data_IF_128150679377
#
_entry.id   IF_128150679377
#
_cell.length_a   1.000
_cell.length_b   1.000
_cell.length_c   1.000
_cell.angle_alpha   90.00
_cell.angle_beta   90.00
_cell.angle_gamma   90.00
#
_symmetry.space_group_name_H-M   'P 1'
#
loop_
_entity.id
_entity.type
_entity.pdbx_description
1 polymer ?
#
# COMPACT_ATOMS: atom_id res chain seq x y z
N UNK A 1 -21.68 8.81 -7.51
CA UNK A 1 -21.29 8.93 -7.47
C UNK A 1 -20.45 8.57 -7.09
N UNK A 2 -20.11 8.85 -7.29
CA UNK A 2 -19.83 9.39 -7.58
C UNK A 2 -18.65 9.15 -7.09
N UNK A 3 -18.17 8.62 -6.92
CA UNK A 3 -17.16 8.88 -7.11
C UNK A 3 -16.96 9.30 -7.14
N UNK A 4 -17.06 9.24 -6.83
CA UNK A 4 -16.68 9.67 -7.40
C UNK A 4 -15.85 10.66 -6.97
N UNK A 5 -16.69 10.17 -6.85
CA UNK A 5 -15.99 10.92 -6.43
C UNK A 5 -15.24 11.37 -6.03
N UNK A 6 -15.60 11.65 -6.04
CA UNK A 6 -14.39 11.80 -5.44
C UNK A 6 -13.15 11.45 -5.14
N UNK A 7 -12.80 11.85 -5.95
CA UNK A 7 -11.46 11.13 -5.49
C UNK A 7 -10.90 10.37 -4.60
N UNK A 8 -11.67 9.12 -5.24
CA UNK A 8 -11.23 8.11 -4.92
C UNK A 8 -9.91 7.78 -4.69
N UNK A 9 -9.23 7.64 -3.56
CA UNK A 9 -8.21 7.42 -3.12
C UNK A 9 -7.62 5.76 -3.52
N UNK A 10 -8.73 5.16 -3.41
CA UNK A 10 -8.56 3.74 -3.62
C UNK A 10 -9.22 2.95 -4.59
N UNK A 11 -8.23 2.17 -5.63
CA UNK A 11 -9.87 1.23 -6.33
C UNK A 11 -10.32 0.33 -6.01
N UNK A 12 -11.44 0.53 -6.06
CA UNK A 12 -12.56 -0.49 -5.24
C UNK A 12 -12.45 -1.90 -5.70
N UNK A 13 -12.38 -1.86 -7.31
CA UNK A 13 -12.24 -2.98 -7.85
C UNK A 13 -10.41 -3.96 -7.83
N UNK A 14 -10.01 -3.42 -7.17
CA UNK A 14 -8.40 -4.05 -6.91
C UNK A 14 -8.74 -4.28 -5.93
N UNK A 15 -9.73 -3.89 -4.79
CA UNK A 15 -9.79 -4.68 -3.49
C UNK A 15 -10.29 -5.75 -3.26
N UNK A 16 -9.96 -6.92 -2.42
CA UNK A 16 -10.70 -8.39 -2.72
C UNK A 16 -12.28 -8.41 -2.10
N UNK A 17 -12.96 -8.98 -2.51
CA UNK A 17 -14.14 -8.98 -2.17
C UNK A 17 -14.32 -9.22 -0.67
N UNK A 18 -13.95 -9.82 0.14
CA UNK A 18 -14.19 -9.92 1.42
C UNK A 18 -13.85 -8.56 2.43
N UNK A 19 -12.69 -7.86 1.58
CA UNK A 19 -12.73 -6.58 1.97
C UNK A 19 -12.89 -5.55 1.86
N UNK A 20 -13.96 -5.98 0.96
CA UNK A 20 -15.33 -4.79 0.90
C UNK A 20 -16.20 -4.88 1.51
N UNK A 21 -16.18 -6.51 2.30
CA UNK A 21 -17.78 -6.44 3.19
C UNK A 21 -17.54 -5.78 4.48
N UNK A 22 -16.34 -5.52 4.73
CA UNK A 22 -15.76 -4.36 6.12
C UNK A 22 -15.33 -3.13 5.88
N UNK A 23 -15.71 -2.31 5.13
CA UNK A 23 -15.96 -0.72 4.94
C UNK A 23 -15.22 0.12 6.55
N UNK A 24 -15.37 -0.40 7.13
CA UNK A 24 -15.22 0.74 8.63
C UNK A 24 -13.12 -0.43 8.59
N UNK A 25 -13.14 -1.61 8.62
CA UNK A 25 -11.92 -1.63 8.74
C UNK A 25 -10.84 -1.41 7.71
N UNK A 26 -11.51 -1.92 6.52
CA UNK A 26 -10.54 -1.32 5.52
C UNK A 26 -10.40 0.38 5.34
N UNK A 27 -11.24 1.09 5.35
CA UNK A 27 -10.86 2.21 6.08
C UNK A 27 -9.08 2.86 7.00
N UNK A 28 -9.78 1.85 7.84
CA UNK A 28 -8.83 2.01 9.47
C UNK A 28 -7.86 1.63 9.01
N UNK A 29 -7.65 0.40 7.86
CA UNK A 29 -6.22 -0.30 7.49
C UNK A 29 -6.01 0.81 6.53
N UNK A 30 -6.46 1.61 5.54
CA UNK A 30 -5.85 2.25 4.83
C UNK A 30 -5.37 3.62 5.41
N UNK A 31 -6.10 3.99 6.46
CA UNK A 31 -5.33 5.26 6.72
C UNK A 31 -4.05 4.86 8.03
N UNK A 32 -3.84 3.76 8.54
CA UNK A 32 -2.76 3.36 9.05
C UNK A 32 -1.46 2.44 8.31
N UNK A 33 -2.31 2.45 7.42
CA UNK A 33 -1.07 2.13 6.17
C UNK A 33 -0.41 3.31 5.79
N UNK A 34 -1.18 4.28 5.77
CA UNK A 34 -0.84 6.01 4.87
C UNK A 34 -0.31 6.21 6.22
N UNK A 35 0.37 6.58 7.15
CA UNK A 35 0.70 6.64 8.48
C UNK A 35 1.94 6.44 8.58
N UNK A 36 1.91 4.87 7.87
CA UNK A 36 3.20 3.30 8.37
C UNK A 36 4.20 4.57 7.30
N UNK A 37 5.80 4.53 8.30
CA UNK A 37 6.44 5.03 7.52
C UNK A 37 7.20 4.39 6.21
N UNK A 38 7.53 4.85 4.91
CA UNK A 38 8.32 3.99 4.21
C UNK A 38 9.80 3.49 4.07
N UNK A 39 9.89 2.33 3.49
CA UNK A 39 11.56 2.19 3.80
C UNK A 39 11.66 2.09 1.96
N UNK A 40 12.66 3.08 2.18
CA UNK A 40 13.26 3.24 0.44
C UNK A 40 14.60 3.12 0.53
N UNK A 41 15.68 2.46 -0.62
CA UNK A 41 16.62 2.38 -0.53
C UNK A 41 17.06 2.96 -2.03
N UNK A 42 18.45 3.73 -1.71
CA UNK A 42 18.64 4.22 -3.17
C UNK A 42 18.42 3.45 -4.17
N UNK A 43 18.75 2.38 -4.14
CA UNK A 43 19.36 1.65 -5.70
C UNK A 43 17.92 0.63 -5.93
N UNK A 44 17.40 0.44 -4.96
CA UNK A 44 16.17 -0.74 -4.82
C UNK A 44 14.92 -0.06 -4.90
N UNK A 45 14.43 1.11 -4.50
CA UNK A 45 13.59 1.93 -4.51
C UNK A 45 12.72 1.72 -3.27
N UNK A 46 11.06 1.63 -3.07
CA UNK A 46 10.60 1.13 -2.16
C UNK A 46 10.68 -0.68 -1.88
N UNK A 47 10.48 -0.75 -0.95
CA UNK A 47 10.87 -2.58 0.14
C UNK A 47 9.56 -2.36 1.06
N UNK A 48 8.80 -1.30 1.01
CA UNK A 48 7.50 -1.70 1.91
C UNK A 48 7.34 -0.94 3.13
N UNK A 49 6.78 -1.09 3.52
CA UNK A 49 5.99 -0.23 4.92
C UNK A 49 7.19 -0.36 6.30
N UNK A 50 7.29 0.46 7.16
CA UNK A 50 8.26 0.01 8.31
C UNK A 50 6.66 -0.04 9.43
N UNK A 51 6.88 -1.62 10.06
CA UNK A 51 5.82 -2.28 10.85
C UNK A 51 5.72 -1.75 12.13
N UNK A 52 6.91 -0.84 12.94
CA UNK A 52 7.43 -1.00 14.05
C UNK A 52 6.09 -0.51 14.93
N UNK A 53 5.39 0.79 14.32
CA UNK A 53 4.73 1.72 15.21
C UNK A 53 3.15 1.32 14.67
N UNK A 54 2.86 0.10 14.36
CA UNK A 54 1.47 -0.66 13.40
C UNK A 54 0.51 -0.89 15.11
N UNK A 55 0.97 -1.61 16.04
CA UNK A 55 0.53 -1.78 17.07
C UNK A 55 -0.33 -0.57 17.54
N UNK A 56 0.59 0.55 17.54
CA UNK A 56 0.50 1.90 18.64
C UNK A 56 -0.68 2.50 17.58
N UNK A 57 -0.93 2.41 16.28
CA UNK A 57 -1.85 3.02 15.23
C UNK A 57 -3.08 2.57 15.98
N UNK A 58 -2.76 0.51 15.90
CA UNK A 58 -3.88 0.02 16.16
C UNK A 58 -4.87 -0.01 17.47
N UNK A 59 -4.04 0.75 18.44
CA UNK A 59 -4.60 1.39 19.35
C UNK A 59 -5.13 2.33 19.38
N UNK A 60 -4.27 3.31 18.53
CA UNK A 60 -5.08 4.93 18.51
C UNK A 60 -6.12 4.34 17.79
N UNK A 61 -6.53 3.66 17.24
CA UNK A 61 -7.76 3.53 16.23
C UNK A 61 -8.83 2.54 16.60
N UNK A 62 -8.22 2.06 17.89
CA UNK A 62 -9.34 1.05 19.01
C UNK A 62 -9.66 0.06 17.81
N UNK A 63 -8.79 -0.70 17.56
CA UNK A 63 -8.70 -1.78 16.46
C UNK A 63 -9.28 -2.81 17.76
N UNK A 64 -10.47 -3.35 17.07
CA UNK A 64 -10.69 -4.58 18.54
C UNK A 64 -9.56 -5.87 18.05
N UNK A 65 -9.31 -6.76 18.78
CA UNK A 65 -8.31 -7.87 18.85
C UNK A 65 -9.09 -8.75 17.72
N UNK A 66 -10.15 -8.83 17.35
CA UNK A 66 -10.84 -9.97 16.54
C UNK A 66 -10.71 -9.48 15.43
N UNK A 67 -10.21 -7.86 14.66
CA UNK A 67 -10.25 -7.77 13.65
C UNK A 67 -8.87 -7.47 13.29
N UNK A 68 -7.71 -7.87 14.27
CA UNK A 68 -6.42 -6.76 14.07
C UNK A 68 -5.81 -8.03 12.65
N UNK A 69 -5.81 -9.60 12.99
CA UNK A 69 -5.45 -10.07 11.82
C UNK A 69 -6.12 -9.47 10.26
N UNK A 70 -7.43 -9.52 10.46
CA UNK A 70 -7.91 -9.10 9.01
C UNK A 70 -7.47 -7.51 8.47
N UNK A 71 -7.17 -6.76 9.42
CA UNK A 71 -6.64 -5.55 9.18
C UNK A 71 -5.48 -5.46 8.57
N UNK A 72 -4.38 -6.66 9.28
CA UNK A 72 -2.54 -6.62 8.80
C UNK A 72 -2.89 -7.26 7.55
N UNK A 73 -3.69 -8.31 7.24
CA UNK A 73 -4.21 -8.80 5.82
C UNK A 73 -4.53 -7.45 4.68
N UNK A 74 -5.28 -6.53 5.28
CA UNK A 74 -5.53 -5.62 4.11
C UNK A 74 -4.15 -4.74 4.17
N UNK A 75 -3.19 -4.18 5.06
CA UNK A 75 -2.45 -3.46 5.21
C UNK A 75 -1.04 -4.62 4.07
N UNK A 76 -0.70 -5.42 4.54
CA UNK A 76 -0.13 -6.56 3.74
C UNK A 76 -0.30 -6.34 2.24
N UNK A 77 -1.68 -6.72 1.64
CA UNK A 77 -2.29 -6.12 0.61
C UNK A 77 -1.47 -5.27 -0.40
N UNK A 78 -1.94 -3.87 0.32
CA UNK A 78 -1.80 -2.83 0.15
C UNK A 78 -0.54 -2.66 -0.31
N UNK A 79 0.72 -2.92 0.39
CA UNK A 79 2.47 -2.72 0.85
C UNK A 79 2.55 -3.81 -0.42
N UNK A 80 2.07 -5.50 -0.84
CA UNK A 80 2.54 -5.53 -1.62
C UNK A 80 2.23 -5.02 -3.01
N UNK A 81 1.03 -4.42 -3.53
CA UNK A 81 0.95 -3.81 -4.54
C UNK A 81 1.94 -2.70 -4.84
N UNK A 82 2.50 -1.74 -3.58
CA UNK A 82 3.10 -0.58 -3.58
C UNK A 82 4.77 -1.82 -4.39
N UNK A 83 4.51 -2.39 -3.41
CA UNK A 83 6.33 -2.70 -3.66
C UNK A 83 6.24 -3.00 -4.74
N UNK A 84 5.52 -4.22 -5.40
CA UNK A 84 5.23 -4.61 -7.42
C UNK A 84 5.44 -3.16 -8.06
N UNK A 85 4.29 -2.17 -7.73
CA UNK A 85 4.58 -1.38 -8.77
C UNK A 85 6.16 -0.50 -8.57
N UNK A 86 6.74 0.10 -7.48
CA UNK A 86 7.66 0.56 -7.64
C UNK A 86 8.51 -0.26 -8.30
N UNK A 87 8.85 -1.93 -7.85
CA UNK A 87 9.76 -2.59 -8.85
C UNK A 87 9.34 -2.48 -10.31
N UNK A 88 8.50 -2.32 -10.40
CA UNK A 88 8.26 -2.29 -12.29
C UNK A 88 8.44 -1.26 -12.43
N UNK A 89 8.10 0.56 -11.93
CA UNK A 89 8.89 1.48 -12.32
C UNK A 89 10.50 1.81 -12.47
N UNK A 90 11.13 0.94 -11.45
CA UNK A 90 12.55 1.28 -11.38
C UNK A 90 13.07 0.36 -12.85
N UNK A 91 12.52 -0.99 -12.81
CA UNK A 91 12.90 -1.34 -13.81
C UNK A 91 12.55 -1.03 -15.32
N UNK A 92 11.56 -0.48 -15.41
CA UNK A 92 11.28 0.67 -16.60
C UNK A 92 12.21 1.86 -16.77
N UNK A 93 12.43 2.42 -15.58
CA UNK A 93 13.89 3.13 -15.85
C UNK A 93 15.09 2.91 -15.70
N UNK A 94 15.41 1.87 -15.28
CA UNK A 94 16.37 0.92 -16.06
C UNK A 94 16.92 0.67 -17.38
N UNK A 95 15.98 0.24 -17.70
CA UNK A 95 15.59 -0.44 -19.35
C UNK A 95 15.49 1.42 -20.11
N UNK A 96 15.05 2.29 -19.73
CA UNK A 96 15.16 3.23 -20.78
C UNK A 96 16.90 4.26 -20.91
N UNK A 97 17.28 4.01 -19.78
CA UNK A 97 19.00 4.16 -19.33
C UNK A 97 19.77 2.94 -20.61
N UNK A 98 19.74 2.01 -20.65
CA UNK A 98 19.83 0.73 -21.05
C UNK A 98 19.69 1.52 -22.40
N UNK A 99 19.02 1.27 -23.35
CA UNK A 99 17.90 2.16 -24.30
C UNK A 99 19.03 3.32 -24.40
N UNK A 100 19.70 4.36 -23.75
CA UNK A 100 20.18 5.24 -24.44
C UNK A 100 21.64 5.52 -24.10
N UNK A 101 22.09 4.37 -23.32
CA UNK A 101 23.36 4.23 -23.63
C UNK A 101 23.79 3.35 -25.08
N UNK A 102 22.74 2.40 -25.28
CA UNK A 102 22.89 1.45 -26.60
C UNK A 102 23.08 2.59 -27.38
N UNK A 103 21.36 3.03 -27.44
CA UNK A 103 21.80 3.66 -29.21
C UNK A 103 22.55 4.85 -29.51
N UNK A 104 23.98 4.81 -28.92
CA UNK A 104 24.93 5.36 -29.34
C UNK A 104 25.59 5.05 -30.21
#
# INVERSE_FOLDING_TARGET
>A
EMQEQMGQPVDEEKIPPDMRDLPDIVADAIQIYNRLGDRVYPEIGYIGKDYTNLNLYMKIYEIEEKNKDFLLEVIEWLDARAIKKSAEHLKREYDKIKRKSSGR
#
